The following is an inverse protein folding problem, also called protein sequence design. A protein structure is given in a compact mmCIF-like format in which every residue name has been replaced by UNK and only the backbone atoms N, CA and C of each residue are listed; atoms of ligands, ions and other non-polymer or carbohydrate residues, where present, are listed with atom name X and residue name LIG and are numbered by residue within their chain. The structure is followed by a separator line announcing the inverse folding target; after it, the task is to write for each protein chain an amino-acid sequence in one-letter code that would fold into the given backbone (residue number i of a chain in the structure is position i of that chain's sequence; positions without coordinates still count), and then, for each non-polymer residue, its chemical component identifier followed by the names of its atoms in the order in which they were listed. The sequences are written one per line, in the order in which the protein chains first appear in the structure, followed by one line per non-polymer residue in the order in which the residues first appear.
data_IF_686058108970
#
_entry.id   IF_686058108970
#
_cell.length_a   1.000
_cell.length_b   1.000
_cell.length_c   1.000
_cell.angle_alpha   90.00
_cell.angle_beta   90.00
_cell.angle_gamma   90.00
#
_symmetry.space_group_name_H-M   'P 1'
#
loop_
_entity.id
_entity.type
_entity.pdbx_description
1 polymer ?
#
# COMPACT_ATOMS: atom_id res chain seq x y z
N UNK A 1 -3.17 -10.79 -15.64
CA UNK A 1 -2.44 -9.22 -15.19
C UNK A 1 -3.99 -8.56 -14.29
N UNK A 2 -2.99 -7.61 -13.92
CA UNK A 2 -3.23 -7.04 -12.93
C UNK A 2 -3.39 -5.44 -13.46
N UNK A 3 -4.28 -4.03 -12.70
CA UNK A 3 -4.66 -2.74 -13.25
C UNK A 3 -4.53 -2.16 -11.81
N UNK A 4 -3.88 -1.35 -12.02
CA UNK A 4 -3.67 -0.32 -10.64
C UNK A 4 -4.85 0.49 -10.51
N UNK A 5 -5.93 0.29 -9.62
CA UNK A 5 -7.00 1.11 -9.69
C UNK A 5 -6.23 2.65 -9.39
N UNK A 6 -5.70 3.47 -10.17
CA UNK A 6 -5.04 5.06 -9.85
C UNK A 6 -5.76 5.80 -10.58
N UNK A 7 -6.95 7.13 -9.76
CA UNK A 7 -7.00 8.10 -10.26
C UNK A 7 -6.05 8.98 -10.58
N UNK A 8 -6.05 9.54 -11.86
CA UNK A 8 -5.13 10.75 -11.92
C UNK A 8 -5.17 12.15 -11.14
N UNK A 9 -5.92 12.07 -10.10
CA UNK A 9 -6.32 13.09 -9.22
C UNK A 9 -5.45 13.94 -8.25
N UNK A 10 -3.74 13.41 -8.35
CA UNK A 10 -2.78 13.90 -8.00
C UNK A 10 -2.33 14.92 -8.38
N UNK A 11 -2.07 16.20 -7.69
CA UNK A 11 -2.22 17.73 -8.18
C UNK A 11 -0.67 17.14 -8.79
N UNK A 12 0.20 16.56 -8.17
CA UNK A 12 2.02 16.41 -8.43
C UNK A 12 2.14 15.11 -9.08
N UNK A 13 2.31 15.12 -10.89
CA UNK A 13 2.78 14.69 -11.54
C UNK A 13 3.57 13.51 -10.83
N UNK A 14 4.96 14.57 -10.94
CA UNK A 14 5.83 13.76 -10.70
C UNK A 14 6.08 12.73 -9.08
N UNK A 15 5.20 13.30 -8.15
CA UNK A 15 5.48 12.11 -7.39
C UNK A 15 4.37 11.06 -7.69
N UNK A 16 3.27 10.67 -8.46
CA UNK A 16 2.23 10.14 -9.29
C UNK A 16 3.35 9.35 -9.78
N UNK A 17 4.28 9.68 -10.66
CA UNK A 17 4.83 8.96 -11.34
C UNK A 17 6.11 7.90 -10.21
N UNK A 18 6.62 9.01 -9.12
CA UNK A 18 7.32 7.85 -7.89
C UNK A 18 6.26 6.88 -7.48
N UNK A 19 5.55 7.43 -7.43
CA UNK A 19 4.39 5.63 -6.11
C UNK A 19 3.93 5.07 -7.17
N UNK A 20 3.39 5.23 -8.44
CA UNK A 20 3.37 4.32 -9.57
C UNK A 20 4.67 3.57 -9.85
N UNK A 21 5.78 3.95 -9.78
CA UNK A 21 6.70 2.94 -9.79
C UNK A 21 6.92 2.31 -8.97
N UNK A 22 7.00 2.62 -7.71
CA UNK A 22 7.14 1.92 -6.62
C UNK A 22 6.39 0.83 -6.62
N UNK A 23 5.04 0.85 -6.75
CA UNK A 23 4.04 -0.12 -6.49
C UNK A 23 4.23 -1.21 -7.89
N UNK A 24 4.35 -0.57 -8.70
CA UNK A 24 4.40 -2.04 -10.09
C UNK A 24 5.90 -2.83 -9.84
N UNK A 25 6.71 -1.89 -9.12
CA UNK A 25 8.30 -2.74 -8.56
C UNK A 25 7.99 -3.87 -7.34
N UNK A 26 7.18 -3.12 -6.08
CA UNK A 26 6.89 -4.54 -5.40
C UNK A 26 5.96 -5.70 -5.81
N UNK A 27 4.61 -5.28 -6.86
CA UNK A 27 3.89 -6.14 -7.51
C UNK A 27 4.82 -6.82 -8.17
N UNK A 28 5.31 -6.75 -8.78
CA UNK A 28 6.34 -7.67 -9.49
C UNK A 28 7.61 -8.34 -9.17
N UNK A 29 7.55 -8.10 -7.03
CA UNK A 29 8.49 -8.59 -6.80
C UNK A 29 7.94 -9.89 -5.60
N UNK A 30 6.90 -9.18 -5.35
CA UNK A 30 6.14 -10.33 -4.55
C UNK A 30 4.45 -10.58 -5.21
N UNK A 31 3.99 -11.59 -4.33
CA UNK A 31 3.00 -11.98 -4.49
C UNK A 31 2.11 -11.34 -3.74
N UNK A 32 1.26 -10.01 -4.38
CA UNK A 32 0.30 -9.10 -3.50
C UNK A 32 -0.85 -9.37 -4.16
N UNK A 33 -1.83 -9.55 -3.15
CA UNK A 33 -3.16 -9.58 -3.06
C UNK A 33 -4.14 -8.48 -3.30
N UNK A 34 -3.66 -7.24 -2.38
CA UNK A 34 -4.39 -6.09 -2.31
C UNK A 34 -3.20 -4.98 -2.06
N UNK A 35 -3.29 -3.92 -2.32
CA UNK A 35 -2.75 -2.32 -1.89
C UNK A 35 -3.70 -1.20 -1.37
N UNK A 36 -3.67 -0.90 -0.13
CA UNK A 36 -4.68 -0.07 0.27
C UNK A 36 -3.58 1.50 0.01
N UNK A 37 -3.89 2.62 -0.66
CA UNK A 37 -2.89 3.78 0.09
C UNK A 37 -4.14 4.46 1.06
N UNK A 38 -3.77 4.75 1.98
CA UNK A 38 -4.45 5.61 2.86
C UNK A 38 -3.51 7.11 3.87
N UNK A 39 -4.01 7.70 4.83
CA UNK A 39 -3.64 8.74 4.72
C UNK A 39 -3.70 9.99 4.19
N UNK A 40 -2.73 10.89 4.40
CA UNK A 40 -2.95 12.29 3.33
C UNK A 40 -2.81 11.98 2.07
N UNK A 41 -2.32 11.28 1.58
CA UNK A 41 -2.44 10.74 -0.18
C UNK A 41 -4.19 10.59 -0.32
N UNK A 42 -4.41 9.24 0.25
CA UNK A 42 -5.84 9.02 0.03
C UNK A 42 -6.88 9.92 0.58
N UNK A 43 -6.80 10.98 1.45
CA UNK A 43 -7.95 12.28 1.52
C UNK A 43 -7.63 13.14 0.72
N UNK A 44 -6.42 13.62 -0.04
CA UNK A 44 -5.99 14.57 -1.41
C UNK A 44 -5.18 15.39 -0.71
N UNK A 45 -5.07 15.24 0.32
CA UNK A 45 -4.41 16.49 1.56
C UNK A 45 -2.96 16.80 1.28
N UNK A 46 -2.42 15.53 0.93
CA UNK A 46 -0.71 15.58 1.38
C UNK A 46 0.26 16.86 0.63
N UNK A 47 1.01 17.25 0.77
CA UNK A 47 2.00 18.05 1.05
C UNK A 47 3.37 17.59 0.61
N UNK A 48 4.70 18.31 0.18
CA UNK A 48 6.27 17.81 -0.20
C UNK A 48 6.81 17.31 1.06
N UNK A 49 5.79 17.18 2.05
CA UNK A 49 6.81 16.18 3.27
C UNK A 49 5.82 15.24 3.65
N UNK A 50 4.90 14.81 2.97
CA UNK A 50 3.66 13.66 3.31
C UNK A 50 4.10 12.31 3.04
N UNK A 51 4.34 11.53 4.01
CA UNK A 51 4.76 10.19 3.91
C UNK A 51 3.42 9.46 3.07
N UNK A 52 4.07 8.64 2.51
CA UNK A 52 3.02 7.70 1.43
C UNK A 52 2.60 6.61 2.50
N UNK A 53 1.56 6.57 3.16
CA UNK A 53 1.14 4.91 4.07
C UNK A 53 0.54 4.37 2.88
N UNK A 54 0.89 2.66 3.54
CA UNK A 54 0.16 1.82 2.48
C UNK A 54 -0.04 0.76 3.31
N UNK A 55 -1.16 0.30 2.95
CA UNK A 55 -1.41 -1.34 4.16
C UNK A 55 -1.34 -2.71 2.61
N UNK A 56 -0.43 -3.12 2.86
CA UNK A 56 -0.04 -4.49 1.61
C UNK A 56 -0.26 -5.29 2.13
N UNK A 57 -1.17 -6.43 1.77
CA UNK A 57 -1.83 -8.11 2.02
C UNK A 57 -1.12 -8.61 0.77
N UNK A 58 -0.55 -9.36 0.94
CA UNK A 58 0.08 -10.90 -0.03
C UNK A 58 0.74 -11.93 0.59
N UNK A 59 1.57 -12.82 0.21
CA UNK A 59 1.97 -13.80 0.47
C UNK A 59 3.40 -14.17 0.92
N UNK A 60 3.36 -14.22 2.18
CA UNK A 60 4.61 -13.61 3.02
C UNK A 60 5.07 -14.85 3.63
N UNK A 61 6.37 -15.45 4.07
CA UNK A 61 6.65 -16.57 5.06
C UNK A 61 7.49 -15.65 6.35
N UNK A 62 8.51 -14.43 5.68
CA UNK A 62 8.76 -13.79 6.77
C UNK A 62 8.32 -13.07 7.75
N UNK A 63 8.64 -12.92 9.09
CA UNK A 63 8.55 -12.08 10.17
C UNK A 63 7.48 -10.32 9.69
N UNK A 64 6.81 -10.08 10.13
CA UNK A 64 6.06 -8.62 10.02
C UNK A 64 7.26 -7.33 9.78
N UNK A 65 8.19 -7.96 10.66
CA UNK A 65 9.13 -6.57 10.74
C UNK A 65 10.03 -6.84 9.43
N UNK A 66 10.42 -8.00 8.79
CA UNK A 66 11.16 -8.41 7.80
C UNK A 66 10.39 -7.91 6.34
N UNK A 67 9.33 -8.27 6.73
CA UNK A 67 8.77 -7.89 5.49
C UNK A 67 8.19 -6.66 5.42
N UNK A 68 8.30 -5.55 6.11
CA UNK A 68 8.27 -3.97 5.96
C UNK A 68 9.43 -3.95 5.54
N UNK A 69 10.88 -4.50 5.62
CA UNK A 69 12.38 -3.87 5.73
C UNK A 69 12.20 -4.13 4.11
N UNK A 70 12.38 -5.57 3.59
CA UNK A 70 12.18 -6.44 2.04
C UNK A 70 11.46 -4.85 1.04
N UNK A 71 10.16 -4.47 1.83
CA UNK A 71 9.36 -3.66 0.80
C UNK A 71 10.02 -2.50 0.48
N UNK A 72 10.54 -1.70 2.22
CA UNK A 72 10.83 -0.40 2.28
C UNK A 72 12.28 -0.56 0.72
N UNK A 73 13.23 -1.44 1.34
CA UNK A 73 14.34 -1.74 0.56
C UNK A 73 14.26 -1.32 -1.18
N UNK A 74 13.11 -1.59 -1.75
CA UNK A 74 12.81 -1.16 -3.23
C UNK A 74 12.53 0.06 -3.23
N UNK A 75 12.26 1.29 -2.33
CA UNK A 75 12.32 2.54 -2.44
C UNK A 75 13.73 3.01 -3.00
N UNK A 76 13.54 3.74 -3.88
CA UNK A 76 15.24 4.23 -4.77
C UNK A 76 14.95 5.61 -4.98
N UNK A 77 13.58 6.09 -4.28
CA UNK A 77 13.43 7.64 -4.46
C UNK A 77 13.45 8.36 -2.89
N UNK A 78 12.99 9.60 -2.97
CA UNK A 78 13.17 10.48 -1.80
C UNK A 78 11.72 10.47 -1.17
N UNK A 79 10.52 9.62 -1.81
CA UNK A 79 9.60 9.85 -0.74
C UNK A 79 9.61 8.83 0.28
N UNK A 80 9.10 9.51 1.23
CA UNK A 80 9.00 8.52 2.75
C UNK A 80 7.92 7.30 2.68
N UNK A 81 8.44 6.47 2.56
CA UNK A 81 6.95 5.18 2.71
C UNK A 81 6.76 4.36 4.08
N UNK A 82 5.59 4.74 4.56
CA UNK A 82 5.35 3.62 5.49
C UNK A 82 4.32 2.68 5.25
N UNK A 83 5.09 1.41 5.14
CA UNK A 83 4.23 0.78 4.90
C UNK A 83 3.68 -0.84 6.19
N UNK A 84 2.76 -1.86 5.79
CA UNK A 84 1.86 -2.71 7.11
C UNK A 84 2.11 -3.23 6.24
N UNK A 85 2.46 -4.68 6.02
CA UNK A 85 2.43 -5.51 5.44
C UNK A 85 2.30 -6.82 6.29
N UNK A 86 0.69 -7.66 5.99
CA UNK A 86 0.26 -8.71 5.93
C UNK A 86 -0.19 -9.67 5.37
N UNK A 87 -0.12 -10.95 5.58
CA UNK A 87 -0.45 -11.84 5.05
C UNK A 87 -2.36 -11.61 5.12
N UNK A 88 -2.59 -12.40 4.10
CA UNK A 88 -4.46 -12.45 3.58
C UNK A 88 -4.47 -12.83 5.12
N UNK A 89 -4.54 -14.20 5.91
CA UNK A 89 -5.29 -14.75 7.34
C UNK A 89 -4.75 -13.15 8.60
N UNK A 90 -3.69 -12.76 8.42
CA UNK A 90 -3.64 -11.67 8.89
C UNK A 90 -4.78 -10.01 9.04
N UNK A 91 -4.62 -10.21 7.49
CA UNK A 91 -5.31 -9.26 7.79
C UNK A 91 -6.81 -9.05 7.72
N UNK A 92 -7.71 -10.34 7.27
CA UNK A 92 -9.02 -11.07 7.47
C UNK A 92 -9.06 -10.85 9.30
N UNK A 93 -8.41 -11.46 9.96
CA UNK A 93 -8.31 -11.27 11.24
C UNK A 93 -8.81 -10.35 11.73
N UNK A 94 -7.31 -9.07 11.62
CA UNK A 94 -7.87 -7.60 11.87
C UNK A 94 -9.15 -6.99 11.75
N UNK A 95 -9.63 -7.52 10.24
CA UNK A 95 -10.90 -7.20 10.37
C UNK A 95 -12.00 -7.60 11.17
N UNK A 96 -12.07 -8.75 11.37
CA UNK A 96 -13.43 -9.73 12.56
C UNK A 96 -12.94 -9.07 13.68
N UNK A 97 -11.88 -9.19 14.11
CA UNK A 97 -11.51 -7.96 15.05
C UNK A 97 -11.85 -6.85 15.46
N UNK A 98 -12.46 -6.04 14.53
CA UNK A 98 -12.67 -4.88 14.09
C UNK A 98 -11.82 -3.85 14.82
N UNK A 99 -10.28 -4.30 14.87
CA UNK A 99 -9.46 -3.04 15.22
C UNK A 99 -9.62 -1.99 14.94
N UNK A 100 -9.15 -0.64 15.63
CA UNK A 100 -9.50 0.88 15.12
C UNK A 100 -8.73 1.21 14.01
N UNK A 101 -7.48 0.59 13.99
CA UNK A 101 -6.53 0.99 12.72
C UNK A 101 -7.17 0.13 11.47
N UNK A 102 -7.56 -0.51 11.92
CA UNK A 102 -8.01 -1.45 9.95
C UNK A 102 -9.21 -0.96 10.16
N UNK A 103 -9.95 -0.64 10.67
CA UNK A 103 -11.30 0.11 10.40
C UNK A 103 -11.50 1.39 9.53
N UNK A 104 -10.14 2.04 10.49
CA UNK A 104 -10.30 3.29 9.62
C UNK A 104 -9.28 3.49 8.19
N UNK A 105 -8.36 2.63 7.97
CA UNK A 105 -7.90 2.27 6.26
C UNK A 105 -9.32 1.82 5.31
N UNK A 106 -10.38 0.70 6.30
CA UNK A 106 -11.01 0.54 5.47
C UNK A 106 -12.10 1.87 4.95
N UNK A 107 -12.18 2.27 5.82
CA UNK A 107 -13.24 3.94 5.56
C UNK A 107 -12.47 4.83 5.02
N UNK A 108 -11.12 5.04 5.65
CA UNK A 108 -10.54 6.22 4.54
C UNK A 108 -9.85 5.70 3.59
N UNK A 109 -9.34 4.74 3.32
CA UNK A 109 -8.20 4.36 2.51
C UNK A 109 -8.85 3.84 1.05
N UNK A 110 -7.80 4.21 0.28
CA UNK A 110 -7.88 3.83 -1.70
C UNK A 110 -7.33 2.36 -2.12
N UNK A 111 -8.31 2.07 -2.39
CA UNK A 111 -7.61 0.57 -2.70
C UNK A 111 -7.31 0.92 -4.21
N UNK A 112 -5.61 0.73 -4.49
CA UNK A 112 -4.90 1.34 -5.61
C UNK A 112 -4.72 -0.16 -6.90
N UNK A 113 -4.33 -1.46 -5.66
CA UNK A 113 -3.99 -3.21 -6.27
C UNK A 113 -4.55 -3.64 -6.38
N UNK A 114 -5.44 -4.88 -6.53
CA UNK A 114 -6.21 -5.60 -5.94
C UNK A 114 -6.27 -6.93 -7.17
N UNK A 115 -5.47 -7.96 -6.92
CA UNK A 115 -5.24 -9.19 -7.43
C UNK A 115 -6.92 -9.84 -7.60
N UNK A 116 -7.40 -9.95 -8.98
CA UNK A 116 -8.14 -10.99 -9.12
C UNK A 116 -8.12 -12.19 -9.43
N UNK A 117 -9.22 -12.86 -9.49
CA UNK A 117 -8.75 -14.98 -9.29
C UNK A 117 -8.74 -15.24 -8.71
N UNK A 118 -9.19 -16.90 -8.40
CA UNK A 118 -8.59 -17.58 -7.50
C UNK A 118 -7.60 -17.92 -7.24
#
# INVERSE_FOLDING_TARGET
MYEICWSDNFIDREINKIVKRFLNLIIKKFNLKKIIIFGSFARGDYHKGSDLDLVIVGEFKDRFIDRIGKIIALNNSDLEIEAMVYTEEEFQKMIQERRPFIEQVLEEGMVVYEKKGA
#
